data_IF_251814742876
#
_entry.id   IF_251814742876
#
_cell.length_a   1.000
_cell.length_b   1.000
_cell.length_c   1.000
_cell.angle_alpha   90.00
_cell.angle_beta   90.00
_cell.angle_gamma   90.00
#
_symmetry.space_group_name_H-M   'P 1'
#
loop_
_entity.id
_entity.type
_entity.pdbx_description
1 polymer ?
#
# COMPACT_ATOMS: atom_id res chain seq x y z
N UNK A 1 -7.59 -6.53 -17.65
CA UNK A 1 -7.06 -7.86 -17.38
C UNK A 1 -6.26 -7.87 -16.38
N UNK A 2 -5.67 -8.58 -15.72
CA UNK A 2 -4.09 -9.15 -15.07
C UNK A 2 -4.56 -10.40 -14.89
N UNK A 3 -2.97 -11.32 -14.99
CA UNK A 3 -2.90 -13.05 -14.68
C UNK A 3 -2.30 -12.51 -13.21
N UNK A 4 -2.48 -13.09 -12.30
CA UNK A 4 -2.39 -13.19 -10.49
C UNK A 4 -1.58 -14.51 -10.31
N UNK A 5 -0.65 -14.06 -9.50
CA UNK A 5 -0.13 -12.72 -9.09
C UNK A 5 0.71 -12.37 -10.20
N UNK A 6 0.97 -12.56 -10.94
CA UNK A 6 2.10 -11.91 -12.09
C UNK A 6 1.71 -10.43 -12.47
N UNK A 7 1.18 -9.40 -11.70
CA UNK A 7 0.59 -8.34 -12.22
C UNK A 7 1.82 -7.30 -13.05
N UNK A 8 2.72 -7.66 -12.90
CA UNK A 8 3.87 -6.79 -12.61
C UNK A 8 4.77 -7.57 -14.21
N UNK A 9 4.83 -8.32 -13.94
CA UNK A 9 5.90 -9.17 -15.16
C UNK A 9 5.14 -9.43 -16.56
N UNK A 10 4.03 -9.75 -16.28
CA UNK A 10 3.34 -9.98 -17.46
C UNK A 10 2.17 -8.84 -18.15
N UNK A 11 1.88 -7.67 -17.03
CA UNK A 11 1.43 -6.77 -17.24
C UNK A 11 0.01 -6.54 -17.93
N UNK A 12 -0.44 -5.40 -17.44
CA UNK A 12 -2.13 -5.22 -17.61
C UNK A 12 -2.39 -5.48 -19.18
N UNK A 13 -3.42 -5.67 -19.49
CA UNK A 13 -3.95 -5.44 -20.73
C UNK A 13 -5.52 -4.74 -20.66
N UNK A 14 -5.44 -4.23 -21.57
CA UNK A 14 -6.98 -2.94 -21.65
C UNK A 14 -7.04 -2.84 -23.07
N UNK A 15 -8.78 -2.90 -22.90
CA UNK A 15 -9.39 -2.64 -23.85
C UNK A 15 -9.66 -1.38 -24.49
N UNK A 16 -10.16 -1.30 -25.81
CA UNK A 16 -10.59 0.51 -26.07
C UNK A 16 -11.85 0.74 -24.89
N UNK A 17 -11.97 2.36 -25.03
CA UNK A 17 -12.90 2.77 -24.20
C UNK A 17 -14.21 3.19 -25.33
N UNK A 18 -14.88 2.04 -24.69
CA UNK A 18 -16.36 3.00 -25.54
C UNK A 18 -16.99 3.95 -24.43
N UNK A 19 -17.65 5.03 -25.60
CA UNK A 19 -17.84 6.32 -24.85
C UNK A 19 -19.69 5.82 -24.44
N UNK A 20 -20.36 6.22 -24.03
CA UNK A 20 -22.13 6.68 -23.73
C UNK A 20 -22.30 5.41 -23.76
N UNK A 21 -22.22 4.00 -23.72
CA UNK A 21 -23.10 3.10 -23.15
C UNK A 21 -22.79 2.51 -22.07
N UNK A 22 -23.91 1.97 -21.48
CA UNK A 22 -23.98 0.51 -20.63
C UNK A 22 -23.86 -0.43 -20.95
N UNK A 23 -23.75 -0.54 -22.15
CA UNK A 23 -23.79 -2.42 -23.08
C UNK A 23 -22.82 -2.28 -24.15
N UNK A 24 -21.00 -2.39 -23.33
CA UNK A 24 -20.10 -2.50 -24.18
C UNK A 24 -20.04 -3.03 -25.37
N UNK A 25 -19.89 -3.64 -26.65
CA UNK A 25 -19.17 -4.27 -27.26
C UNK A 25 -17.60 -4.06 -28.01
N UNK A 26 -17.38 -5.01 -27.15
CA UNK A 26 -15.40 -5.22 -27.34
C UNK A 26 -15.25 -5.58 -28.80
N UNK A 27 -15.18 -6.71 -28.40
CA UNK A 27 -14.57 -7.60 -29.55
C UNK A 27 -12.66 -7.52 -29.95
N UNK A 28 -12.67 -7.26 -28.38
CA UNK A 28 -11.19 -7.40 -28.64
C UNK A 28 -10.31 -8.51 -28.27
N UNK A 29 -9.74 -9.13 -28.79
CA UNK A 29 -8.59 -10.28 -27.93
C UNK A 29 -7.30 -10.01 -27.05
N UNK A 30 -7.35 -9.73 -25.63
CA UNK A 30 -6.04 -9.70 -25.13
C UNK A 30 -5.05 -10.71 -25.14
N UNK A 31 -4.06 -11.03 -25.08
CA UNK A 31 -3.50 -11.77 -25.48
C UNK A 31 -2.36 -11.73 -24.25
N UNK A 32 -1.95 -12.95 -23.50
CA UNK A 32 -0.88 -13.20 -22.77
C UNK A 32 0.11 -13.88 -23.71
N UNK A 33 1.66 -14.47 -23.39
CA UNK A 33 2.51 -14.60 -23.34
C UNK A 33 2.77 -15.71 -22.18
N UNK A 34 2.96 -16.39 -22.26
CA UNK A 34 3.04 -17.44 -20.78
C UNK A 34 3.01 -18.68 -21.29
N UNK A 35 4.49 -19.57 -20.45
CA UNK A 35 4.25 -20.88 -20.25
C UNK A 35 3.49 -21.53 -19.91
N UNK A 36 2.72 -22.91 -20.05
CA UNK A 36 1.49 -23.34 -19.58
C UNK A 36 1.81 -23.84 -18.12
N UNK A 37 2.95 -24.23 -18.09
CA UNK A 37 2.71 -24.67 -16.45
C UNK A 37 2.74 -24.06 -15.42
N UNK A 38 3.27 -22.55 -16.19
CA UNK A 38 2.52 -21.10 -14.80
C UNK A 38 1.57 -20.78 -15.00
N UNK A 39 0.80 -21.14 -16.25
CA UNK A 39 -0.56 -20.66 -16.49
C UNK A 39 -1.64 -21.99 -15.82
N UNK A 40 -1.32 -22.62 -15.83
CA UNK A 40 -2.25 -23.44 -14.67
C UNK A 40 -2.13 -23.11 -12.75
N UNK A 41 -1.63 -22.46 -12.68
CA UNK A 41 -1.18 -21.60 -11.45
C UNK A 41 -1.60 -20.16 -11.27
N UNK A 42 -1.94 -19.72 -12.00
CA UNK A 42 -2.36 -18.25 -12.10
C UNK A 42 -3.82 -18.12 -12.10
N UNK A 43 -4.53 -16.95 -11.58
CA UNK A 43 -5.75 -16.36 -12.23
C UNK A 43 -5.77 -15.14 -12.26
N UNK A 44 -6.86 -15.59 -13.66
CA UNK A 44 -7.49 -14.29 -14.57
C UNK A 44 -8.72 -13.56 -13.70
N UNK A 45 -7.71 -11.99 -13.88
CA UNK A 45 -8.61 -10.88 -13.15
C UNK A 45 -9.16 -10.05 -14.28
N UNK A 46 -10.52 -9.73 -14.20
CA UNK A 46 -10.98 -9.37 -15.46
C UNK A 46 -12.02 -8.32 -15.05
N UNK A 47 -11.37 -6.94 -14.72
CA UNK A 47 -11.88 -5.76 -13.99
C UNK A 47 -13.03 -4.76 -15.23
N UNK A 48 -13.85 -4.41 -14.80
CA UNK A 48 -14.53 -3.13 -15.54
C UNK A 48 -14.42 -2.18 -15.03
N UNK A 49 -14.36 -1.13 -15.43
CA UNK A 49 -13.69 0.57 -14.83
C UNK A 49 -15.03 1.70 -16.09
N UNK A 50 -15.64 2.31 -15.35
CA UNK A 50 -15.74 3.60 -15.80
C UNK A 50 -14.58 4.68 -15.72
N UNK A 51 -14.45 4.78 -17.50
CA UNK A 51 -13.30 5.97 -18.24
C UNK A 51 -13.78 7.37 -17.99
N UNK A 52 -13.74 8.24 -16.90
CA UNK A 52 -13.69 9.12 -16.47
C UNK A 52 -12.72 10.04 -17.47
N UNK A 53 -13.01 11.31 -18.43
CA UNK A 53 -11.42 11.89 -18.57
C UNK A 53 -11.20 13.23 -17.91
N UNK A 54 -11.56 13.61 -17.24
CA UNK A 54 -11.98 15.27 -16.29
C UNK A 54 -11.77 14.37 -14.75
N UNK A 55 -12.46 13.32 -14.72
CA UNK A 55 -12.28 12.61 -12.81
C UNK A 55 -11.62 11.28 -12.81
N UNK A 56 -11.66 10.24 -11.68
CA UNK A 56 -11.02 9.46 -11.67
C UNK A 56 -11.94 8.02 -12.04
N UNK A 57 -11.12 6.90 -12.73
CA UNK A 57 -11.89 5.74 -13.14
C UNK A 57 -12.70 5.43 -12.36
N UNK A 58 -14.26 5.38 -12.17
CA UNK A 58 -14.95 4.35 -11.26
C UNK A 58 -14.83 2.87 -11.70
N UNK A 59 -14.27 1.93 -10.38
CA UNK A 59 -14.75 0.53 -10.74
C UNK A 59 -16.05 0.21 -10.88
N UNK A 60 -16.25 -0.59 -11.78
CA UNK A 60 -18.05 -1.20 -11.90
C UNK A 60 -17.85 -2.62 -11.52
N UNK A 61 -17.35 -3.08 -11.57
CA UNK A 61 -17.27 -4.80 -11.18
C UNK A 61 -16.12 -5.53 -11.29
N UNK A 62 -15.90 -6.87 -11.06
CA UNK A 62 -14.66 -7.41 -11.82
C UNK A 62 -15.07 -9.73 -11.69
N UNK A 63 -14.41 -9.82 -12.59
CA UNK A 63 -15.02 -11.48 -12.39
C UNK A 63 -13.55 -11.89 -12.41
N UNK A 64 -13.10 -12.93 -11.38
CA UNK A 64 -11.77 -13.74 -11.40
C UNK A 64 -12.55 -15.04 -11.67
N UNK A 65 -11.02 -15.82 -12.29
CA UNK A 65 -10.93 -17.06 -13.19
C UNK A 65 -9.46 -18.00 -12.59
N UNK A 66 -9.88 -19.22 -11.71
CA UNK A 66 -9.16 -19.96 -11.50
C UNK A 66 -8.58 -20.89 -12.54
N UNK A 67 -7.50 -20.46 -13.32
CA UNK A 67 -6.91 -21.27 -14.70
C UNK A 67 -6.05 -22.86 -14.09
N UNK A 68 -6.33 -22.51 -13.18
CA UNK A 68 -5.76 -24.34 -12.69
C UNK A 68 -7.11 -25.32 -12.54
N UNK A 69 -8.85 -24.50 -12.90
CA UNK A 69 -9.68 -25.53 -12.59
C UNK A 69 -10.31 -25.51 -13.99
N UNK A 70 -9.66 -24.57 -15.26
CA UNK A 70 -10.24 -24.53 -16.28
C UNK A 70 -9.70 -25.68 -17.47
N UNK A 71 -10.75 -26.52 -18.00
CA UNK A 71 -10.43 -27.36 -19.08
C UNK A 71 -9.59 -26.97 -20.30
N UNK A 72 -9.06 -26.45 -20.47
CA UNK A 72 -8.48 -26.51 -21.71
C UNK A 72 -8.46 -27.21 -22.70
N UNK A 73 -9.47 -28.87 -22.57
CA UNK A 73 -9.60 -29.59 -23.86
C UNK A 73 -11.02 -29.67 -24.08
N UNK A 74 -12.20 -28.16 -23.31
CA UNK A 74 -13.52 -28.42 -23.95
C UNK A 74 -13.53 -27.44 -24.80
N UNK A 75 -14.12 -28.24 -25.72
CA UNK A 75 -14.40 -27.31 -26.46
C UNK A 75 -15.71 -26.52 -26.71
N UNK A 76 -16.48 -26.63 -25.60
CA UNK A 76 -17.43 -25.45 -24.85
C UNK A 76 -16.82 -24.32 -24.45
N UNK A 77 -15.44 -24.42 -23.50
CA UNK A 77 -14.99 -23.48 -23.16
C UNK A 77 -14.27 -22.27 -24.61
N UNK A 78 -14.25 -23.11 -25.70
CA UNK A 78 -14.24 -22.05 -27.20
C UNK A 78 -15.36 -21.53 -27.44
N UNK A 79 -16.52 -21.32 -26.97
CA UNK A 79 -17.61 -20.62 -27.03
C UNK A 79 -17.64 -18.91 -25.78
N UNK A 80 -18.65 -18.36 -25.74
CA UNK A 80 -18.17 -16.67 -25.77
C UNK A 80 -19.53 -17.27 -24.08
N UNK A 81 -18.62 -17.55 -22.88
CA UNK A 81 -19.00 -17.53 -21.62
C UNK A 81 -20.13 -16.17 -21.00
N UNK A 82 -20.77 -15.62 -20.56
CA UNK A 82 -21.18 -14.70 -19.74
C UNK A 82 -21.00 -15.11 -18.02
N UNK A 83 -20.24 -14.09 -17.59
CA UNK A 83 -20.03 -14.15 -16.30
C UNK A 83 -20.56 -13.23 -15.49
N UNK A 84 -20.94 -13.17 -14.85
CA UNK A 84 -21.53 -12.28 -13.60
C UNK A 84 -20.51 -11.38 -12.83
N UNK A 85 -20.35 -9.92 -13.30
CA UNK A 85 -19.24 -8.85 -12.63
C UNK A 85 -19.51 -9.16 -10.72
N UNK A 86 -18.79 -9.00 -9.70
CA UNK A 86 -18.73 -9.18 -8.57
C UNK A 86 -18.28 -7.83 -7.92
N UNK A 87 -18.49 -7.27 -6.76
CA UNK A 87 -18.39 -6.38 -6.09
C UNK A 87 -16.64 -6.41 -5.89
N UNK A 88 -15.93 -5.81 -5.69
CA UNK A 88 -14.75 -5.54 -5.10
C UNK A 88 -14.31 -6.44 -4.14
N UNK A 89 -13.96 -7.88 -3.86
CA UNK A 89 -13.89 -8.35 -2.18
C UNK A 89 -12.77 -7.83 -1.82
N UNK A 90 -13.21 -6.95 -0.53
CA UNK A 90 -11.88 -6.12 0.12
C UNK A 90 -10.55 -6.89 0.68
N UNK A 91 -11.22 -8.59 0.73
CA UNK A 91 -10.35 -9.30 2.12
C UNK A 91 -10.46 -10.67 0.78
N UNK A 92 -9.09 -10.84 0.66
CA UNK A 92 -8.04 -12.07 0.04
C UNK A 92 -7.79 -12.18 -1.14
N UNK A 93 -6.92 -10.68 -1.79
CA UNK A 93 -6.28 -10.79 -3.06
C UNK A 93 -5.54 -9.23 -2.30
N UNK A 94 -5.25 -8.55 -1.34
CA UNK A 94 -4.40 -7.97 -1.10
C UNK A 94 -3.27 -8.38 -0.59
N UNK A 95 -2.88 -9.72 0.02
CA UNK A 95 -1.40 -10.11 0.88
C UNK A 95 -0.32 -10.83 -0.25
N UNK A 96 -1.11 -10.78 -1.55
CA UNK A 96 0.15 -11.12 -2.70
C UNK A 96 0.02 -10.13 -3.11
N UNK A 97 0.36 -9.02 -3.25
CA UNK A 97 1.46 -7.79 -3.32
C UNK A 97 2.67 -7.98 -2.69
N UNK A 98 3.47 -8.92 -2.99
CA UNK A 98 4.72 -8.85 -2.47
C UNK A 98 5.57 -7.69 -2.50
N UNK A 99 5.49 -6.36 -2.17
CA UNK A 99 5.60 -4.76 -2.34
C UNK A 99 7.11 -5.04 -1.64
N UNK A 100 7.79 -5.83 -1.18
CA UNK A 100 9.21 -5.77 -0.32
C UNK A 100 8.44 -5.66 1.10
N UNK A 101 9.28 -5.40 1.95
CA UNK A 101 9.29 -5.34 3.44
C UNK A 101 10.11 -4.23 3.78
N UNK A 102 9.69 -3.76 5.00
CA UNK A 102 10.54 -2.33 5.59
C UNK A 102 10.74 -2.91 7.14
N UNK A 103 12.21 -2.98 7.16
CA UNK A 103 12.77 -3.40 8.40
C UNK A 103 12.64 -1.39 9.51
N UNK A 104 12.32 -1.10 10.33
CA UNK A 104 11.84 -0.31 11.15
C UNK A 104 12.58 -0.31 12.63
N UNK A 105 12.16 0.87 13.50
CA UNK A 105 12.44 0.66 14.86
C UNK A 105 11.73 2.47 15.85
N UNK A 106 10.80 2.37 16.42
CA UNK A 106 10.13 2.88 17.13
C UNK A 106 10.07 3.11 18.92
N UNK A 107 10.27 4.57 18.98
CA UNK A 107 10.57 4.59 20.07
C UNK A 107 9.85 5.81 20.74
N UNK A 108 8.88 5.40 22.00
CA UNK A 108 8.48 7.03 22.44
C UNK A 108 9.10 7.61 23.49
N UNK A 109 9.96 8.62 23.56
CA UNK A 109 9.89 9.09 24.81
C UNK A 109 9.22 10.23 25.37
N UNK A 110 8.78 9.68 26.64
CA UNK A 110 7.55 10.45 27.36
C UNK A 110 8.40 11.74 27.96
N UNK A 111 7.54 12.92 27.92
CA UNK A 111 7.94 14.05 28.18
C UNK A 111 8.96 13.92 29.11
N UNK A 112 10.68 15.04 29.30
CA UNK A 112 11.50 14.71 30.28
C UNK A 112 10.79 15.55 31.70
N UNK A 113 11.12 14.61 32.51
CA UNK A 113 10.69 14.84 34.02
C UNK A 113 11.94 15.91 34.19
N UNK A 114 11.76 17.38 34.65
CA UNK A 114 12.81 18.18 35.28
C UNK A 114 13.45 18.46 34.32
N UNK A 115 13.43 19.38 33.17
CA UNK A 115 13.82 21.18 32.85
C UNK A 115 13.53 22.38 32.90
N UNK A 116 13.83 22.70 33.46
CA UNK A 116 13.71 24.79 33.18
C UNK A 116 13.02 24.75 31.93
N UNK A 117 12.59 24.27 31.07
CA UNK A 117 12.00 24.15 29.68
C UNK A 117 10.59 23.76 28.95
N UNK A 118 9.95 24.36 28.77
CA UNK A 118 8.50 24.21 28.76
C UNK A 118 8.66 23.36 27.46
N UNK A 119 8.79 21.90 27.44
CA UNK A 119 8.36 21.12 26.54
C UNK A 119 7.28 19.83 27.39
N UNK A 120 5.92 20.43 27.29
CA UNK A 120 4.89 19.62 27.95
C UNK A 120 4.55 18.46 27.59
N UNK A 121 5.17 18.03 26.20
CA UNK A 121 4.63 16.93 25.56
C UNK A 121 6.08 15.67 25.45
N UNK A 122 5.79 14.43 25.05
CA UNK A 122 6.82 13.56 24.54
C UNK A 122 6.75 14.05 23.01
N UNK A 123 8.00 12.81 22.71
CA UNK A 123 8.00 12.90 20.97
C UNK A 123 8.15 10.88 20.95
N UNK A 124 7.49 10.64 19.51
CA UNK A 124 7.76 9.69 18.92
C UNK A 124 8.91 9.44 17.50
N UNK A 125 9.57 8.54 18.20
CA UNK A 125 11.20 9.21 17.57
C UNK A 125 10.71 7.28 16.18
N UNK A 126 11.03 7.86 15.30
CA UNK A 126 11.15 6.72 13.68
C UNK A 126 12.17 6.58 13.39
N UNK A 127 12.37 5.30 13.56
CA UNK A 127 13.73 5.20 12.82
C UNK A 127 13.59 4.12 11.50
N UNK A 128 13.42 4.73 10.30
CA UNK A 128 13.85 4.15 9.13
C UNK A 128 14.99 3.48 8.79
N UNK A 129 15.07 2.14 8.46
CA UNK A 129 16.46 1.34 8.58
C UNK A 129 16.81 1.01 7.21
N UNK A 130 15.31 -0.04 6.79
CA UNK A 130 15.92 -0.33 5.10
C UNK A 130 14.45 -0.85 4.65
N UNK A 131 14.43 -1.27 3.22
CA UNK A 131 13.45 -1.84 2.16
C UNK A 131 14.43 -3.12 1.87
N UNK A 132 13.56 -4.19 1.99
CA UNK A 132 13.96 -5.39 1.24
C UNK A 132 13.00 -5.33 0.29
N UNK A 133 13.19 -5.87 -1.27
CA UNK A 133 12.63 -6.38 -2.40
C UNK A 133 11.43 -5.54 -2.54
N UNK A 134 12.13 -4.52 -3.14
CA UNK A 134 10.93 -3.61 -3.16
C UNK A 134 10.96 -3.56 -4.99
N UNK A 135 9.41 -3.51 -5.81
CA UNK A 135 9.30 -3.89 -6.56
C UNK A 135 9.67 -3.18 -7.93
N UNK A 136 10.02 -3.35 -8.38
CA UNK A 136 10.53 -2.54 -9.64
C UNK A 136 9.17 -2.36 -10.84
N UNK A 137 8.74 -1.49 -10.85
CA UNK A 137 7.10 -0.59 -11.47
C UNK A 137 7.52 -0.10 -12.72
N UNK A 138 8.70 0.30 -12.98
CA UNK A 138 9.00 1.17 -14.00
C UNK A 138 10.44 1.39 -14.32
N UNK A 139 11.49 0.77 -15.18
CA UNK A 139 12.73 0.79 -15.79
C UNK A 139 13.77 0.57 -15.38
N UNK A 140 14.76 0.10 -15.14
CA UNK A 140 16.17 -0.83 -15.04
C UNK A 140 16.39 -0.33 -13.30
N UNK A 141 15.95 0.73 -13.27
CA UNK A 141 16.94 2.03 -11.71
C UNK A 141 15.67 2.47 -10.54
N UNK A 142 15.46 1.57 -9.84
CA UNK A 142 14.76 2.13 -8.77
C UNK A 142 14.99 3.24 -7.88
N UNK A 143 14.34 4.61 -7.42
CA UNK A 143 15.24 5.34 -6.57
C UNK A 143 14.48 5.78 -5.48
N UNK A 144 14.42 5.12 -4.23
CA UNK A 144 13.46 4.97 -3.34
C UNK A 144 13.98 5.77 -2.30
N UNK A 145 12.87 6.53 -1.57
CA UNK A 145 12.85 7.23 -0.60
C UNK A 145 11.47 7.00 0.25
N UNK A 146 11.17 7.48 1.71
CA UNK A 146 10.52 7.06 2.33
C UNK A 146 9.75 8.70 3.10
N UNK A 147 8.28 8.82 3.32
CA UNK A 147 7.45 9.74 3.40
C UNK A 147 7.29 9.75 5.19
N UNK A 148 6.79 10.26 6.01
CA UNK A 148 6.52 9.87 6.58
C UNK A 148 5.68 10.88 7.21
N UNK A 149 4.17 10.71 7.87
CA UNK A 149 2.99 11.72 8.19
C UNK A 149 2.52 10.67 9.68
N UNK A 150 2.29 11.50 10.80
CA UNK A 150 1.78 11.09 12.03
C UNK A 150 -0.12 11.39 12.00
N UNK A 151 -0.82 10.68 12.15
CA UNK A 151 -2.24 11.16 12.00
C UNK A 151 -2.78 11.28 12.90
N UNK A 152 -3.37 11.89 13.47
CA UNK A 152 -4.62 12.56 12.26
C UNK A 152 -3.85 14.32 11.48
N UNK A 153 -2.80 14.62 11.96
CA UNK A 153 -2.04 15.67 11.84
C UNK A 153 -1.71 15.70 9.86
N UNK A 154 -2.68 15.53 8.96
CA UNK A 154 -2.11 15.41 7.40
C UNK A 154 -1.70 16.91 6.62
N UNK A 155 -1.27 18.30 8.11
CA UNK A 155 -0.45 18.94 7.26
C UNK A 155 0.97 19.08 6.45
N UNK A 156 0.91 19.70 5.74
CA UNK A 156 2.13 19.35 4.43
C UNK A 156 3.81 19.66 5.65
N UNK A 157 3.06 20.40 6.73
CA UNK A 157 4.48 20.85 7.62
C UNK A 157 5.25 19.75 8.67
N UNK A 158 4.21 18.61 8.96
CA UNK A 158 4.29 17.63 9.55
C UNK A 158 5.00 16.42 9.02
N UNK A 159 4.88 16.81 7.30
CA UNK A 159 5.36 15.80 6.84
C UNK A 159 7.00 15.41 6.77
N UNK A 160 7.57 14.40 7.08
CA UNK A 160 8.96 14.37 7.11
C UNK A 160 9.36 12.92 5.94
N UNK A 161 10.32 13.51 5.29
CA UNK A 161 10.73 12.21 3.86
C UNK A 161 12.27 11.85 4.05
N UNK A 162 12.77 11.10 4.28
CA UNK A 162 14.27 10.37 3.91
C UNK A 162 14.37 11.15 2.54
N UNK A 163 16.18 10.87 2.43
CA UNK A 163 17.16 11.25 0.90
C UNK A 163 16.61 10.01 0.40
N UNK A 164 16.80 10.24 -0.85
CA UNK A 164 16.79 8.66 -2.07
C UNK A 164 17.81 7.79 -2.55
N UNK A 165 17.45 6.38 -1.97
CA UNK A 165 18.69 6.09 -1.93
C UNK A 165 18.39 5.38 -3.97
N UNK A 166 19.70 5.07 -4.51
CA UNK A 166 19.20 5.32 -5.81
C UNK A 166 19.75 3.89 -6.17
N UNK A 167 19.24 3.33 -7.76
CA UNK A 167 19.38 2.02 -8.34
C UNK A 167 19.97 0.79 -7.18
N UNK A 168 18.97 0.50 -6.51
CA UNK A 168 18.47 -0.70 -5.47
C UNK A 168 17.36 -1.08 -5.23
N UNK A 169 16.72 -2.54 -5.31
CA UNK A 169 15.59 -2.60 -4.37
C UNK A 169 15.89 -3.25 -2.82
N UNK A 170 16.52 -3.13 -2.37
CA UNK A 170 16.99 -3.03 -1.25
C UNK A 170 17.92 -1.88 -0.30
N UNK A 171 17.22 -1.06 -0.43
CA UNK A 171 17.51 0.75 -0.04
C UNK A 171 17.75 0.41 1.61
N UNK A 172 19.22 1.04 1.97
CA UNK A 172 19.14 1.22 3.08
C UNK A 172 19.36 2.54 3.84
N UNK A 173 18.22 2.92 4.55
CA UNK A 173 17.92 4.65 4.73
C UNK A 173 18.62 5.25 5.91
N UNK A 174 18.65 4.38 6.99
CA UNK A 174 18.97 4.79 8.25
C UNK A 174 18.56 6.18 8.60
N UNK A 175 17.70 6.46 8.76
CA UNK A 175 17.21 7.84 8.60
C UNK A 175 15.88 8.18 9.72
N UNK A 176 16.25 8.93 10.96
CA UNK A 176 15.52 9.01 12.03
C UNK A 176 14.42 9.80 11.72
N UNK A 177 13.33 10.28 11.95
CA UNK A 177 12.14 10.79 11.97
C UNK A 177 11.82 11.33 13.40
N UNK A 178 11.49 12.40 13.69
CA UNK A 178 11.18 12.58 15.71
C UNK A 178 9.83 13.48 15.52
N UNK A 179 8.62 13.50 16.11
CA UNK A 179 7.54 13.73 15.90
C UNK A 179 7.24 14.15 17.33
N UNK A 180 6.85 15.64 17.49
CA UNK A 180 6.81 15.75 19.04
C UNK A 180 5.23 16.34 19.43
N UNK A 181 5.12 16.77 20.29
CA UNK A 181 3.60 16.74 20.63
C UNK A 181 2.84 15.76 21.46
N UNK A 182 3.00 14.58 21.86
CA UNK A 182 2.45 13.13 21.95
C UNK A 182 2.57 13.42 23.72
N UNK A 183 1.44 13.45 24.58
CA UNK A 183 0.83 12.63 25.48
C UNK A 183 0.86 11.06 25.20
N UNK A 184 0.71 10.52 26.96
CA UNK A 184 0.44 9.49 26.54
C UNK A 184 -1.05 8.67 26.28
N UNK A 185 -1.78 9.81 26.41
CA UNK A 185 -3.18 9.15 25.45
C UNK A 185 -3.39 9.35 24.40
N UNK A 186 -2.32 10.27 23.70
CA UNK A 186 -2.68 10.40 22.36
C UNK A 186 -2.04 9.64 21.86
N UNK A 187 -1.40 8.57 21.86
CA UNK A 187 -0.60 7.41 21.10
C UNK A 187 -1.65 6.25 21.03
N UNK A 188 -3.19 6.17 21.76
CA UNK A 188 -3.96 5.65 21.48
C UNK A 188 -4.59 5.94 20.47
N UNK A 189 -4.91 7.65 20.01
CA UNK A 189 -5.39 8.25 18.79
C UNK A 189 -4.90 8.17 17.38
N UNK A 190 -3.08 8.06 17.75
CA UNK A 190 -2.18 8.51 16.62
C UNK A 190 -2.16 7.34 15.78
N UNK A 191 -1.24 7.59 14.72
CA UNK A 191 -1.27 6.53 13.43
C UNK A 191 0.26 6.74 12.60
N UNK A 192 1.26 5.99 12.47
CA UNK A 192 2.36 7.00 11.82
C UNK A 192 2.57 6.16 10.75
N UNK A 193 1.67 6.91 9.16
CA UNK A 193 1.75 6.45 7.72
C UNK A 193 2.92 6.36 7.07
N UNK A 194 3.49 5.73 6.97
CA UNK A 194 4.74 5.35 6.36
C UNK A 194 4.38 4.93 4.47
N UNK A 195 5.13 5.82 3.65
CA UNK A 195 4.63 4.97 2.20
C UNK A 195 6.36 5.49 1.82
N UNK A 196 6.56 4.25 0.82
CA UNK A 196 7.59 3.78 0.25
C UNK A 196 7.53 4.96 -1.34
N UNK A 197 8.29 5.22 -1.99
CA UNK A 197 8.35 6.19 -3.10
C UNK A 197 9.62 5.73 -4.11
N UNK A 198 9.11 5.56 -5.11
CA UNK A 198 10.15 5.76 -6.55
C UNK A 198 10.43 6.77 -7.00
N UNK A 199 11.11 7.73 -6.86
CA UNK A 199 11.77 8.56 -7.06
C UNK A 199 12.02 9.06 -9.35
N UNK A 200 11.32 9.41 -9.74
CA UNK A 200 11.47 9.08 -11.20
C UNK A 200 11.38 10.79 -11.58
N UNK A 201 12.01 11.71 -12.85
CA UNK A 201 12.22 12.89 -13.24
C UNK A 201 10.85 13.42 -13.29
N UNK A 202 9.68 12.28 -13.53
CA UNK A 202 8.44 13.27 -14.24
C UNK A 202 6.89 13.06 -13.31
N UNK A 203 7.40 11.61 -12.02
CA UNK A 203 6.09 11.60 -11.01
C UNK A 203 6.84 10.62 -10.32
N UNK A 204 6.71 10.44 -9.48
CA UNK A 204 6.93 9.82 -8.25
C UNK A 204 6.04 8.63 -8.13
N UNK A 205 6.28 7.95 -8.31
CA UNK A 205 5.54 5.86 -8.05
C UNK A 205 5.31 5.29 -6.42
N UNK A 206 4.23 5.00 -6.21
CA UNK A 206 3.57 4.50 -5.40
C UNK A 206 4.45 2.80 -5.08
N UNK A 207 4.92 2.60 -4.25
CA UNK A 207 6.07 1.40 -4.01
C UNK A 207 4.98 0.51 -3.36
N UNK A 208 4.41 1.07 -2.15
CA UNK A 208 3.99 0.43 -0.66
C UNK A 208 3.89 1.68 0.32
N UNK A 209 3.65 0.74 1.41
CA UNK A 209 3.46 1.78 2.90
C UNK A 209 2.84 0.97 4.35
N UNK A 210 3.26 1.48 4.88
CA UNK A 210 2.42 0.69 6.38
C UNK A 210 1.22 2.22 6.88
N UNK A 211 0.73 1.62 7.75
CA UNK A 211 0.61 2.23 8.95
C UNK A 211 0.25 2.11 10.30
N UNK A 212 0.75 2.46 11.22
CA UNK A 212 1.96 1.33 12.28
C UNK A 212 0.79 2.68 13.99
N UNK A 213 -0.20 1.77 13.87
CA UNK A 213 -1.10 2.30 15.33
C UNK A 213 -1.59 1.19 15.92
N UNK A 214 -3.03 1.59 16.45
CA UNK A 214 -3.21 0.74 17.37
C UNK A 214 -4.52 -0.45 16.29
N UNK A 215 -4.76 0.06 15.37
CA UNK A 215 -5.66 -0.47 14.28
C UNK A 215 -6.87 -0.66 14.82
N UNK A 216 -7.55 0.60 15.52
CA UNK A 216 -8.94 0.16 16.07
C UNK A 216 -10.40 0.75 15.40
N UNK A 217 -9.93 1.15 14.24
CA UNK A 217 -10.82 1.66 13.16
C UNK A 217 -11.72 3.11 13.66
N UNK A 218 -10.80 4.03 14.67
CA UNK A 218 -12.13 4.91 15.29
C UNK A 218 -10.53 5.82 15.93
N UNK A 219 -10.64 6.87 15.74
CA UNK A 219 -9.96 8.35 17.00
C UNK A 219 -10.90 8.96 16.95
N UNK A 220 -10.19 9.27 18.51
CA UNK A 220 -11.46 10.17 19.26
C UNK A 220 -13.15 10.20 19.28
N UNK A 221 -13.13 9.02 19.35
CA UNK A 221 -14.76 8.16 19.20
C UNK A 221 -15.07 8.17 17.66
N UNK A 222 -14.49 8.78 16.56
CA UNK A 222 -15.22 8.76 15.21
C UNK A 222 -13.94 7.32 14.57
N UNK A 223 -14.97 7.18 13.97
CA UNK A 223 -14.48 6.02 12.82
C UNK A 223 -13.56 6.88 11.73
N UNK A 224 -12.37 6.18 11.29
CA UNK A 224 -11.87 6.47 10.19
C UNK A 224 -10.76 5.91 9.63
N UNK A 225 -10.91 6.09 8.73
CA UNK A 225 -9.75 5.13 7.20
C UNK A 225 -9.02 5.06 7.48
N UNK A 226 -8.00 5.01 7.93
CA UNK A 226 -6.50 5.39 8.66
C UNK A 226 -6.30 4.85 10.00
N UNK A 227 -6.97 4.21 10.72
CA UNK A 227 -7.09 3.00 11.84
C UNK A 227 -7.27 2.03 11.36
N UNK A 228 -6.24 1.64 10.13
CA UNK A 228 -6.92 0.21 9.48
C UNK A 228 -4.88 -0.47 9.88
N UNK A 229 -3.95 -0.58 10.98
CA UNK A 229 -3.39 -1.33 11.22
C UNK A 229 -3.85 -2.66 11.39
N UNK A 230 -2.49 -3.42 10.42
CA UNK A 230 -2.36 -5.21 10.21
C UNK A 230 -2.43 -5.42 12.08
N UNK A 231 -2.19 -6.96 12.74
CA UNK A 231 -2.05 -7.30 13.60
C UNK A 231 -0.68 -6.97 13.42
N UNK A 232 0.28 -7.33 13.26
CA UNK A 232 1.79 -6.59 13.14
C UNK A 232 2.02 -5.69 13.19
N UNK A 233 1.67 -4.72 12.29
CA UNK A 233 1.89 -2.92 13.15
C UNK A 233 1.49 -2.69 14.03
N UNK A 234 -0.21 -3.08 14.62
CA UNK A 234 -0.28 -2.95 16.24
C UNK A 234 0.42 -3.65 17.23
N UNK A 235 1.04 -4.41 17.24
CA UNK A 235 1.79 -4.92 17.90
C UNK A 235 2.91 -4.48 17.98
N UNK A 236 3.61 -3.85 16.93
CA UNK A 236 5.06 -2.91 17.07
C UNK A 236 4.51 -1.66 17.79
N UNK A 237 3.62 -1.26 17.86
CA UNK A 237 2.93 -0.03 18.01
C UNK A 237 2.56 0.02 19.71
N UNK A 238 1.91 -1.40 20.01
CA UNK A 238 1.81 -1.43 21.33
C UNK A 238 3.02 -1.79 22.28
N UNK A 239 4.04 -2.83 21.47
CA UNK A 239 5.45 -2.81 22.19
C UNK A 239 6.19 -1.32 22.28
N UNK A 240 6.20 -0.44 21.59
CA UNK A 240 6.53 1.25 21.82
C UNK A 240 6.07 1.90 22.77
N UNK A 241 4.73 1.61 23.02
CA UNK A 241 4.26 2.59 23.95
C UNK A 241 4.19 1.60 25.46
N UNK A 242 4.28 0.61 25.51
CA UNK A 242 4.55 -0.29 27.23
C UNK A 242 5.85 -0.17 27.42
N UNK A 243 7.43 0.42 26.21
CA UNK A 243 8.35 0.43 26.49
C UNK A 243 9.14 1.91 26.34
N UNK A 244 8.26 2.61 26.70
CA UNK A 244 9.15 3.82 27.19
C UNK A 244 10.62 4.10 26.81
N UNK A 245 11.54 5.03 26.39
CA UNK A 245 12.99 5.23 26.35
C UNK A 245 14.14 3.63 25.30
N UNK A 246 12.62 3.35 25.06
CA UNK A 246 13.52 1.86 24.34
C UNK A 246 13.20 1.59 23.37
N UNK A 247 13.93 1.49 22.19
CA UNK A 247 13.79 1.04 20.69
C UNK A 247 12.91 -0.63 20.50
N UNK A 248 12.14 -0.78 19.86
CA UNK A 248 11.41 -1.47 19.31
C UNK A 248 11.51 -2.06 18.15
N UNK A 249 11.83 -2.87 17.37
CA UNK A 249 12.66 -3.18 15.96
C UNK A 249 11.33 -4.67 15.65
N UNK A 250 10.91 -3.98 14.14
CA UNK A 250 9.98 -4.89 13.33
C UNK A 250 10.70 -4.91 11.68
N UNK A 251 10.65 -6.12 11.08
CA UNK A 251 10.43 -6.17 9.75
C UNK A 251 9.05 -6.53 9.00
N UNK A 252 8.42 -5.31 8.58
CA UNK A 252 6.23 -5.39 8.27
C UNK A 252 6.68 -5.47 6.74
N UNK A 253 5.83 -6.10 6.60
CA UNK A 253 5.52 -5.98 4.89
C UNK A 253 4.56 -5.00 4.37
N UNK A 254 4.97 -4.81 3.12
CA UNK A 254 4.84 -3.39 2.45
C UNK A 254 3.05 -3.59 2.06
N UNK A 255 2.11 -2.52 2.04
CA UNK A 255 0.84 -3.09 1.62
C UNK A 255 0.70 -1.69 1.00
N UNK A 256 -0.52 -2.50 -0.21
CA UNK A 256 -1.51 -0.93 -0.50
C UNK A 256 -2.37 0.05 0.68
N UNK A 257 -1.34 0.80 0.74
CA UNK A 257 -2.13 1.95 1.78
C UNK A 257 -3.39 3.09 0.41
N UNK A 258 -5.09 2.91 0.49
CA UNK A 258 -5.53 3.93 0.67
C UNK A 258 -5.21 5.38 1.03
N UNK A 259 -4.13 6.07 0.43
CA UNK A 259 -3.38 6.84 0.47
C UNK A 259 -4.32 8.03 0.95
N UNK A 260 -4.81 8.78 2.30
CA UNK A 260 -6.04 9.72 2.43
C UNK A 260 -5.69 10.60 1.30
N UNK A 261 -7.24 11.09 0.57
CA UNK A 261 -7.50 12.11 -0.32
C UNK A 261 -6.48 13.17 0.17
N UNK A 262 -5.70 13.48 -1.03
CA UNK A 262 -5.57 15.11 -0.66
C UNK A 262 -6.31 15.85 -1.00
N UNK A 263 -6.91 16.51 -0.46
CA UNK A 263 -8.21 17.78 -0.62
C UNK A 263 -7.39 18.93 -0.81
N UNK A 264 -7.22 19.49 -1.76
CA UNK A 264 -6.49 20.48 -2.54
C UNK A 264 -7.37 21.96 -2.14
#
# INVERSE_FOLDING_TARGET
SYLLPEKHKLGKRKTSVKKKTLNPVYNEILRYKIDKAVLESQRLNISVWHHDTFGRNSFLGEVELELANWDWKDSQNKQMIWYPLKPRTPLQGLELENRGEIKIALQYVPQPVGGKKIAATGEVHIWVKQCNDLPVLRGPKLNSFVKCTVLPDTSKKSRQKTRAVAKTTNPIFNHTMVYDGFKPEDLKEACVELSVWDHNKFANHFLGGLRIGLGTGKSYGIAVDWMDSTLDEATLWERMINSPNTWVEDTLPLRLLMVAKMTK
#
